data_IF_961175994297
#
_entry.id   IF_961175994297
#
_cell.length_a   1.000
_cell.length_b   1.000
_cell.length_c   1.000
_cell.angle_alpha   90.00
_cell.angle_beta   90.00
_cell.angle_gamma   90.00
#
_symmetry.space_group_name_H-M   'P 1'
#
loop_
_entity.id
_entity.type
_entity.pdbx_description
1 polymer ?
#
# COMPACT_ATOMS: atom_id res chain seq x y z
N UNK A 1 4.81 -18.22 -31.88
CA UNK A 1 4.49 -18.28 -30.33
C UNK A 1 4.62 -17.11 -29.87
N UNK A 2 3.71 -16.07 -29.65
CA UNK A 2 4.04 -14.51 -29.10
C UNK A 2 4.40 -15.42 -27.60
N UNK A 3 5.75 -14.90 -27.35
CA UNK A 3 6.11 -15.08 -26.54
C UNK A 3 5.88 -14.02 -24.65
N UNK A 4 5.68 -12.83 -25.47
CA UNK A 4 5.07 -11.99 -24.32
C UNK A 4 3.69 -11.25 -25.02
N UNK A 5 2.70 -11.16 -24.33
CA UNK A 5 1.32 -10.58 -24.48
C UNK A 5 1.80 -9.04 -23.91
N UNK A 6 1.07 -8.07 -24.75
CA UNK A 6 1.19 -6.80 -24.74
C UNK A 6 0.57 -6.24 -23.87
N UNK A 7 1.24 -6.08 -22.97
CA UNK A 7 0.63 -4.88 -21.03
C UNK A 7 -0.47 -4.05 -21.72
N UNK A 8 -1.58 -4.02 -21.00
CA UNK A 8 -2.41 -2.85 -20.77
C UNK A 8 -2.11 -1.53 -20.28
N UNK A 9 -1.47 -0.96 -20.72
CA UNK A 9 -0.07 0.30 -19.48
C UNK A 9 -0.94 1.25 -18.79
N UNK A 10 -2.45 1.34 -19.44
CA UNK A 10 -3.48 2.21 -18.70
C UNK A 10 -4.21 1.59 -17.63
N UNK A 11 -4.73 0.76 -18.10
CA UNK A 11 -4.90 -0.85 -17.02
C UNK A 11 -4.06 -1.42 -15.62
N UNK A 12 -3.15 -1.20 -16.15
CA UNK A 12 -2.28 -1.93 -14.64
C UNK A 12 -1.75 -0.52 -14.58
N UNK A 13 -1.47 0.37 -15.03
CA UNK A 13 -1.18 1.53 -14.17
C UNK A 13 -2.32 1.76 -13.14
N UNK A 14 -3.39 2.20 -13.72
CA UNK A 14 -4.69 2.18 -12.64
C UNK A 14 -5.29 0.97 -11.88
N UNK A 15 -5.05 -0.67 -12.13
CA UNK A 15 -4.59 -1.00 -10.72
C UNK A 15 -3.33 -0.84 -9.44
N UNK A 16 -2.40 -0.42 -10.07
CA UNK A 16 -1.38 -0.02 -9.28
C UNK A 16 -1.81 1.30 -8.59
N UNK A 17 -2.16 2.48 -9.33
CA UNK A 17 -2.55 3.24 -8.20
C UNK A 17 -3.63 3.03 -7.35
N UNK A 18 -4.71 2.44 -7.95
CA UNK A 18 -5.53 1.83 -6.77
C UNK A 18 -4.89 0.88 -5.65
N UNK A 19 -3.91 0.15 -5.48
CA UNK A 19 -2.73 -0.30 -4.32
C UNK A 19 -1.98 0.70 -3.29
N UNK A 20 -1.59 1.14 -4.36
CA UNK A 20 -0.71 2.18 -3.69
C UNK A 20 -1.48 3.71 -2.77
N UNK A 21 -2.60 3.69 -3.09
CA UNK A 21 -3.55 4.19 -2.69
C UNK A 21 -4.34 4.06 -1.15
N UNK A 22 -4.20 2.70 -1.04
CA UNK A 22 -4.39 2.00 0.22
C UNK A 22 -3.58 1.85 1.37
N UNK A 23 -2.04 2.17 0.81
CA UNK A 23 -0.63 2.12 1.93
C UNK A 23 -1.51 2.69 2.82
N UNK A 24 -1.76 4.27 2.96
CA UNK A 24 -2.17 5.36 4.37
C UNK A 24 -2.80 4.54 4.98
N UNK A 25 -3.83 3.83 4.55
CA UNK A 25 -4.80 2.87 5.01
C UNK A 25 -4.63 2.25 6.05
N UNK A 26 -3.48 0.85 5.24
CA UNK A 26 -3.08 -0.25 5.70
C UNK A 26 -2.28 0.63 6.87
N UNK A 27 -1.04 1.57 6.62
CA UNK A 27 -0.20 1.71 8.42
C UNK A 27 -1.07 2.15 9.25
N UNK A 28 -2.16 3.04 8.66
CA UNK A 28 -3.13 2.90 10.21
C UNK A 28 -3.92 1.69 11.07
N UNK A 29 -3.93 0.51 9.76
CA UNK A 29 -4.40 -0.36 10.55
C UNK A 29 -3.66 -1.07 11.37
N UNK A 30 -2.37 -0.98 10.91
CA UNK A 30 -1.27 -1.96 11.03
C UNK A 30 -0.32 -1.01 12.07
N UNK A 31 -0.56 0.37 12.52
CA UNK A 31 0.17 0.72 13.87
C UNK A 31 -0.85 1.58 14.64
N UNK A 32 -2.00 1.24 14.57
CA UNK A 32 -3.59 1.34 15.34
C UNK A 32 -3.51 1.31 16.73
N UNK A 33 -2.48 1.70 18.01
CA UNK A 33 -2.80 1.61 18.96
C UNK A 33 -4.07 1.69 19.53
N UNK A 34 -5.11 0.24 19.27
CA UNK A 34 -6.14 0.59 19.75
C UNK A 34 -6.22 0.08 21.54
N UNK A 35 -5.54 1.41 21.87
CA UNK A 35 -5.20 0.80 23.68
C UNK A 35 -6.13 0.05 24.11
N UNK A 36 -5.71 -1.27 24.76
CA UNK A 36 -7.06 -2.17 25.54
C UNK A 36 -6.94 -1.42 26.49
N UNK A 37 -7.54 -0.05 27.18
CA UNK A 37 -8.00 0.56 27.84
C UNK A 37 -9.42 0.51 28.24
N UNK A 38 -10.12 -1.07 27.61
CA UNK A 38 -11.15 -1.71 28.05
C UNK A 38 -11.08 -3.36 28.12
N UNK A 39 -9.21 -3.65 28.12
CA UNK A 39 -9.16 -5.40 28.62
C UNK A 39 -8.28 -4.80 30.17
N UNK A 40 -8.33 -3.72 30.80
CA UNK A 40 -7.57 -3.52 32.01
C UNK A 40 -9.32 -3.30 33.17
N UNK A 41 -10.27 -3.26 32.58
CA UNK A 41 -11.24 -2.93 33.58
C UNK A 41 -12.25 -4.29 34.04
N UNK A 42 -11.50 -5.39 33.59
CA UNK A 42 -11.98 -6.82 34.05
C UNK A 42 -11.05 -7.49 35.08
N UNK A 43 -10.50 -6.60 36.06
CA UNK A 43 -9.50 -7.52 37.00
C UNK A 43 -10.54 -7.86 38.45
N UNK A 44 -11.63 -7.04 38.48
CA UNK A 44 -12.25 -7.43 39.81
C UNK A 44 -13.75 -7.46 39.66
N UNK A 45 -14.78 -8.19 38.58
CA UNK A 45 -15.72 -9.27 38.82
C UNK A 45 -15.85 -10.43 39.04
N UNK A 46 -16.37 -11.45 40.10
CA UNK A 46 -16.09 -12.79 40.43
C UNK A 46 -16.73 -13.30 38.62
N UNK A 47 -15.87 -14.37 38.12
CA UNK A 47 -15.92 -15.31 36.87
C UNK A 47 -17.74 -15.47 36.80
N UNK A 48 -18.03 -15.37 36.45
CA UNK A 48 -19.85 -15.58 35.84
C UNK A 48 -19.22 -16.02 34.54
N UNK A 49 -19.42 -17.65 34.38
CA UNK A 49 -18.87 -19.04 33.43
C UNK A 49 -19.76 -18.06 32.26
N UNK A 50 -19.41 -17.54 31.28
CA UNK A 50 -19.69 -17.50 30.05
C UNK A 50 -18.21 -18.05 28.96
N UNK A 51 -18.71 -19.16 28.17
CA UNK A 51 -17.66 -19.69 27.47
C UNK A 51 -18.58 -18.89 26.00
N UNK A 52 -18.03 -17.80 25.89
CA UNK A 52 -17.97 -17.36 24.64
C UNK A 52 -16.89 -16.71 24.30
N UNK A 53 -16.16 -17.51 22.76
CA UNK A 53 -14.69 -17.06 22.49
C UNK A 53 -14.47 -15.67 22.29
N UNK A 54 -13.27 -14.89 22.57
CA UNK A 54 -12.95 -13.76 22.22
C UNK A 54 -13.22 -13.19 20.35
N UNK A 55 -14.12 -13.49 20.02
CA UNK A 55 -14.00 -13.43 18.11
C UNK A 55 -13.53 -12.22 18.18
N UNK A 56 -14.17 -11.20 18.67
CA UNK A 56 -13.65 -9.66 17.86
C UNK A 56 -12.39 -9.60 18.13
N UNK A 57 -11.27 -9.87 18.94
CA UNK A 57 -10.16 -9.86 19.73
C UNK A 57 -9.14 -10.86 18.61
N UNK A 58 -9.83 -12.05 18.04
CA UNK A 58 -9.24 -12.56 17.47
C UNK A 58 -9.38 -11.80 15.38
N UNK A 59 -10.56 -11.49 15.31
CA UNK A 59 -10.63 -10.81 14.17
C UNK A 59 -9.63 -9.50 13.78
N UNK A 60 -9.88 -8.81 14.98
CA UNK A 60 -9.02 -7.75 14.92
C UNK A 60 -7.62 -8.48 14.63
N UNK A 61 -6.96 -9.00 15.56
CA UNK A 61 -5.19 -9.42 15.32
C UNK A 61 -5.33 -10.04 13.44
N UNK A 62 -5.96 -11.03 12.97
CA UNK A 62 -5.92 -11.15 11.68
C UNK A 62 -6.06 -10.11 10.56
N UNK A 63 -6.58 -8.98 10.99
CA UNK A 63 -7.03 -7.71 10.21
C UNK A 63 -5.67 -7.04 10.60
N UNK A 64 -4.44 -6.81 11.21
CA UNK A 64 -3.59 -6.32 11.47
C UNK A 64 -2.45 -6.80 10.78
N UNK A 65 -2.40 -7.99 11.12
CA UNK A 65 -1.34 -9.09 10.37
C UNK A 65 -1.72 -8.93 9.28
N UNK A 66 -2.76 -9.27 8.02
CA UNK A 66 -3.02 -9.20 6.99
C UNK A 66 -2.47 -7.80 6.44
N UNK A 67 -3.07 -6.24 7.14
CA UNK A 67 -2.43 -5.04 6.80
C UNK A 67 -1.21 -5.10 6.93
N UNK A 68 0.00 -5.28 7.85
CA UNK A 68 1.13 -5.69 7.96
C UNK A 68 1.72 -5.85 6.79
N UNK A 69 1.04 -6.99 6.45
CA UNK A 69 1.74 -8.16 4.97
C UNK A 69 1.58 -7.36 3.60
N UNK A 70 0.21 -7.04 3.89
CA UNK A 70 0.16 -6.07 2.51
C UNK A 70 1.13 -4.97 2.39
N UNK A 71 1.33 -4.00 3.40
CA UNK A 71 2.06 -3.13 3.60
C UNK A 71 3.41 -3.19 3.16
N UNK A 72 3.89 -4.52 3.99
CA UNK A 72 5.43 -5.30 3.24
C UNK A 72 5.30 -4.98 1.90
N UNK A 73 4.68 -5.80 1.48
CA UNK A 73 4.46 -6.25 -0.16
C UNK A 73 4.87 -4.94 -1.05
N UNK A 74 4.00 -3.78 -0.79
CA UNK A 74 4.10 -2.87 -1.33
C UNK A 74 5.10 -1.57 -0.54
N UNK A 75 5.57 -1.89 0.45
CA UNK A 75 7.27 -1.45 0.96
C UNK A 75 8.30 -2.23 -0.18
N UNK A 76 8.37 -3.26 -0.38
CA UNK A 76 9.01 -3.81 -1.13
C UNK A 76 8.86 -3.73 -2.32
N UNK A 77 8.03 -3.89 -3.24
CA UNK A 77 7.49 -3.35 -4.20
C UNK A 77 8.30 -1.95 -4.83
N UNK A 78 8.61 -1.16 -4.11
CA UNK A 78 8.54 0.17 -4.08
C UNK A 78 10.33 0.18 -4.11
N UNK A 79 11.02 0.02 -2.95
CA UNK A 79 12.57 -0.78 -2.39
C UNK A 79 13.15 -1.62 -3.75
N UNK A 80 12.80 -1.80 -4.98
CA UNK A 80 12.70 -2.93 -6.16
C UNK A 80 12.69 -1.99 -7.14
N UNK A 81 12.19 -0.50 -7.15
CA UNK A 81 12.03 0.41 -8.42
C UNK A 81 13.93 0.62 -8.50
N UNK A 82 13.74 0.95 -10.01
CA UNK A 82 15.23 0.95 -10.72
C UNK A 82 15.54 2.18 -10.62
N UNK A 83 15.03 3.17 -10.20
CA UNK A 83 15.20 4.61 -10.62
C UNK A 83 15.02 5.21 -9.09
N UNK A 84 15.67 6.18 -8.24
CA UNK A 84 15.21 6.59 -7.13
C UNK A 84 14.17 7.57 -7.50
N UNK A 85 14.31 8.43 -8.52
CA UNK A 85 12.80 9.65 -8.93
C UNK A 85 11.86 8.68 -9.24
N UNK A 86 11.68 6.99 -9.13
CA UNK A 86 10.28 6.46 -9.28
C UNK A 86 10.21 6.49 -7.53
N UNK A 87 11.00 6.16 -6.97
CA UNK A 87 10.66 5.79 -5.59
C UNK A 87 10.54 7.06 -5.11
N UNK A 88 10.84 7.99 -4.84
CA UNK A 88 10.46 9.47 -4.69
C UNK A 88 9.10 10.38 -5.23
N UNK A 89 8.47 9.57 -6.76
CA UNK A 89 7.18 10.29 -6.85
C UNK A 89 6.34 9.08 -6.03
N UNK A 90 6.67 7.76 -5.96
CA UNK A 90 6.06 6.89 -5.18
C UNK A 90 5.59 7.22 -4.00
N UNK A 91 7.07 7.41 -3.19
CA UNK A 91 6.79 7.45 -1.63
C UNK A 91 6.27 8.90 -1.48
N UNK A 92 6.52 10.47 -2.16
CA UNK A 92 5.76 11.40 -1.74
C UNK A 92 4.33 11.38 -1.76
N UNK A 93 4.14 10.37 -3.04
CA UNK A 93 2.58 10.75 -3.68
C UNK A 93 1.55 10.31 -2.26
N UNK A 94 1.94 8.43 -2.24
CA UNK A 94 1.17 7.48 -1.60
C UNK A 94 1.75 7.59 -0.47
N UNK A 95 2.61 7.30 -0.31
CA UNK A 95 3.39 6.49 1.26
C UNK A 95 3.90 8.14 2.44
N UNK A 96 3.79 8.45 2.37
CA UNK A 96 4.19 10.04 3.26
C UNK A 96 2.37 10.41 4.19
N UNK A 97 2.69 10.37 5.11
CA UNK A 97 1.59 10.68 5.92
C UNK A 97 0.66 11.98 5.80
N UNK A 98 1.66 13.34 5.01
CA UNK A 98 0.86 13.95 4.16
C UNK A 98 0.59 13.92 2.86
N UNK A 99 -0.28 13.97 2.33
CA UNK A 99 -0.35 13.95 0.89
C UNK A 99 0.23 15.21 0.49
N UNK A 100 1.54 15.13 -0.40
CA UNK A 100 2.14 16.50 -1.80
C UNK A 100 1.65 16.39 -2.42
N UNK A 101 0.54 17.72 -3.28
CA UNK A 101 0.06 17.44 -4.21
C UNK A 101 1.09 17.06 -5.44
N UNK A 102 0.60 16.85 -6.95
CA UNK A 102 1.68 16.67 -8.23
C UNK A 102 2.68 17.80 -8.43
N UNK A 103 2.05 19.13 -7.81
CA UNK A 103 2.62 19.78 -8.20
C UNK A 103 4.29 20.34 -7.61
N UNK A 104 3.53 20.69 -5.56
CA UNK A 104 4.74 20.32 -5.11
C UNK A 104 6.02 19.36 -5.38
N UNK A 105 5.29 17.94 -5.51
CA UNK A 105 6.35 17.17 -5.97
C UNK A 105 7.39 17.21 -7.13
N UNK A 106 6.67 17.71 -8.33
CA UNK A 106 7.79 17.87 -9.63
C UNK A 106 8.61 19.27 -9.04
N UNK A 107 8.05 20.19 -8.69
CA UNK A 107 8.85 21.33 -8.04
C UNK A 107 9.91 20.85 -7.38
N UNK A 108 10.18 20.21 -5.86
CA UNK A 108 10.94 19.73 -4.88
C UNK A 108 11.51 18.72 -6.37
N UNK A 109 11.78 18.27 -7.05
CA UNK A 109 12.31 17.23 -8.12
C UNK A 109 13.07 18.17 -8.89
N UNK A 110 12.52 19.11 -9.03
CA UNK A 110 13.14 20.17 -10.01
C UNK A 110 12.90 19.54 -11.26
N UNK A 111 11.61 18.84 -11.81
CA UNK A 111 10.98 18.15 -12.82
C UNK A 111 10.20 19.26 -13.53
N UNK A 112 10.04 19.26 -14.65
CA UNK A 112 8.89 19.75 -15.72
C UNK A 112 7.33 18.90 -15.54
N UNK A 113 6.19 19.72 -14.97
CA UNK A 113 5.32 18.72 -15.07
C UNK A 113 5.19 18.16 -16.28
N UNK A 114 5.14 17.80 -17.36
CA UNK A 114 5.05 16.58 -18.53
C UNK A 114 6.15 15.71 -18.19
N UNK A 115 7.56 15.67 -17.86
CA UNK A 115 8.45 14.84 -17.28
C UNK A 115 7.94 14.15 -15.82
N UNK A 116 7.64 14.87 -14.96
CA UNK A 116 6.68 14.06 -13.44
C UNK A 116 5.84 12.90 -14.32
N UNK A 117 5.10 13.38 -15.68
CA UNK A 117 3.67 12.59 -15.76
C UNK A 117 4.89 11.56 -16.52
N UNK A 118 5.29 11.42 -17.03
CA UNK A 118 6.24 10.34 -17.83
C UNK A 118 6.78 9.46 -16.92
N UNK A 119 7.52 10.04 -15.80
CA UNK A 119 8.44 9.09 -15.15
C UNK A 119 7.36 8.39 -13.73
N UNK A 120 5.94 9.46 -13.69
CA UNK A 120 5.02 8.37 -12.60
C UNK A 120 4.53 7.61 -13.47
N UNK A 121 4.51 7.48 -14.71
CA UNK A 121 3.49 6.17 -15.61
C UNK A 121 4.82 5.12 -16.11
N UNK A 122 5.91 4.98 -15.68
CA UNK A 122 6.60 4.81 -15.73
C UNK A 122 7.08 3.49 -14.42
N UNK A 123 7.12 4.46 -13.36
CA UNK A 123 7.15 4.13 -12.31
C UNK A 123 5.72 3.01 -11.67
N UNK A 124 4.51 3.31 -12.49
CA UNK A 124 3.39 2.64 -11.98
C UNK A 124 3.62 1.41 -12.67
N UNK A 125 4.14 1.16 -13.45
CA UNK A 125 3.95 0.49 -14.44
C UNK A 125 5.40 -0.70 -13.82
N UNK A 126 6.52 0.02 -13.56
CA UNK A 126 7.73 -0.93 -12.79
C UNK A 126 7.44 -1.73 -11.53
N UNK A 127 6.20 -0.86 -10.85
CA UNK A 127 5.68 -1.34 -9.27
C UNK A 127 4.67 -2.16 -9.64
N UNK A 128 3.86 -1.81 -10.67
CA UNK A 128 3.06 -3.33 -10.90
C UNK A 128 3.79 -4.88 -11.20
N UNK A 129 4.64 -4.33 -12.21
CA UNK A 129 5.82 -5.65 -12.51
C UNK A 129 6.57 -6.20 -10.51
N UNK A 130 6.94 -5.67 -10.10
CA UNK A 130 7.52 -5.98 -8.66
C UNK A 130 6.51 -6.59 -7.74
N UNK A 131 5.42 -5.65 -7.18
CA UNK A 131 4.05 -6.03 -6.62
C UNK A 131 3.44 -7.66 -6.94
N UNK A 132 3.59 -8.29 -5.95
CA UNK A 132 3.30 -9.94 -5.87
C UNK A 132 3.73 -10.64 -6.99
N UNK A 133 5.18 -10.54 -7.53
CA UNK A 133 5.25 -10.89 -9.12
C UNK A 133 4.42 -10.76 -10.29
N UNK A 134 4.30 -9.53 -10.53
CA UNK A 134 3.43 -8.82 -11.43
C UNK A 134 1.63 -9.30 -11.38
N UNK A 135 1.42 -9.43 -9.78
CA UNK A 135 -0.05 -9.57 -10.27
C UNK A 135 -1.54 -8.32 -10.30
N UNK A 136 -0.55 -7.30 -10.63
CA UNK A 136 -1.17 -6.15 -11.20
C UNK A 136 -1.14 -6.21 -12.56
N UNK A 137 -0.26 -7.16 -13.51
CA UNK A 137 -0.12 -6.52 -14.96
C UNK A 137 -1.75 -6.96 -15.46
N UNK A 138 -1.60 -6.09 -16.39
CA UNK A 138 -3.04 -6.47 -17.57
C UNK A 138 -2.66 -6.53 -18.63
N UNK A 139 -3.71 -7.93 -19.46
CA UNK A 139 -2.73 -7.89 -20.44
C UNK A 139 -3.78 -7.37 -21.95
N UNK A 140 -3.41 -7.12 -22.92
CA UNK A 140 -4.60 -6.85 -24.05
C UNK A 140 -5.24 -7.95 -24.48
N UNK A 141 -6.29 -7.72 -24.93
CA UNK A 141 -7.33 -8.77 -25.39
C UNK A 141 -6.66 -9.70 -26.65
#
# INVERSE_FOLDING_TARGET
MELFREIDEKATQAKAKKILQTYRRLCRIAGSEYTLRSASAFSDQPRSKNNQPNKGLETFVVKRLDAEREKAEIDNAVSLLSSDVYKEILIRRFCKARQCSNICIYMELDLSESEFYREQSKALLEFAEWYKAGELLVFKP
#
